data_IF_253738845966
#
_entry.id   IF_253738845966
#
_cell.length_a   1.000
_cell.length_b   1.000
_cell.length_c   1.000
_cell.angle_alpha   90.00
_cell.angle_beta   90.00
_cell.angle_gamma   90.00
#
_symmetry.space_group_name_H-M   'P 1'
#
loop_
_entity.id
_entity.type
_entity.pdbx_description
1 polymer ?
#
# COMPACT_ATOMS: atom_id res chain seq x y z
N UNK A 1 6.26 13.81 38.85
CA UNK A 1 5.32 13.78 37.55
C UNK A 1 6.12 12.88 36.92
N UNK A 2 6.04 11.24 36.83
CA UNK A 2 5.82 10.39 35.88
C UNK A 2 5.83 10.48 34.59
N UNK A 3 6.67 10.56 33.79
CA UNK A 3 6.90 10.58 32.50
C UNK A 3 6.78 8.89 32.41
N UNK A 4 5.30 8.64 32.06
CA UNK A 4 4.66 7.27 31.84
C UNK A 4 5.38 7.24 30.09
N UNK A 5 6.46 6.01 30.67
CA UNK A 5 7.03 5.98 28.96
C UNK A 5 5.93 5.57 27.54
N UNK A 6 5.92 6.77 27.12
CA UNK A 6 5.12 6.49 25.56
C UNK A 6 5.24 5.14 25.21
N UNK A 7 4.71 3.95 24.67
CA UNK A 7 5.20 3.52 24.08
C UNK A 7 5.98 3.67 22.24
N UNK A 8 6.82 3.89 22.42
CA UNK A 8 7.47 4.36 21.33
C UNK A 8 8.10 3.78 20.30
N UNK A 9 8.46 3.17 19.47
CA UNK A 9 8.85 2.58 18.15
C UNK A 9 10.10 2.17 18.87
N UNK A 10 10.90 3.71 18.76
CA UNK A 10 12.24 3.80 19.27
C UNK A 10 12.84 2.80 20.82
N UNK A 11 11.73 2.80 21.85
CA UNK A 11 11.83 2.16 22.93
C UNK A 11 12.13 0.64 22.72
N UNK A 12 11.54 0.09 21.43
CA UNK A 12 11.49 -1.45 20.87
C UNK A 12 12.71 -1.92 20.73
N UNK A 13 13.51 -1.31 19.67
CA UNK A 13 14.97 -1.52 19.36
C UNK A 13 15.66 -2.19 19.94
N UNK A 14 16.92 -2.73 19.81
CA UNK A 14 17.82 -2.83 20.24
C UNK A 14 18.93 -2.01 20.57
N UNK A 15 19.71 -2.17 21.98
CA UNK A 15 20.78 -1.19 22.21
C UNK A 15 21.99 -1.54 21.28
N UNK A 16 22.94 -0.28 21.20
CA UNK A 16 23.89 -0.59 20.49
C UNK A 16 25.12 -0.15 21.05
N UNK A 17 26.48 -0.31 21.35
CA UNK A 17 27.11 0.55 22.09
C UNK A 17 28.41 0.97 20.94
N UNK A 18 28.20 2.63 20.56
CA UNK A 18 28.61 3.42 19.50
C UNK A 18 29.83 4.15 20.43
N UNK A 19 31.33 4.04 19.76
CA UNK A 19 32.18 4.50 20.26
C UNK A 19 32.30 6.14 19.55
N UNK A 20 31.89 7.28 20.39
CA UNK A 20 32.17 8.34 20.71
C UNK A 20 33.60 9.35 20.79
N UNK A 21 33.87 10.16 19.97
CA UNK A 21 34.77 10.91 20.41
C UNK A 21 34.75 12.34 21.25
N UNK A 22 35.08 11.80 22.44
CA UNK A 22 35.02 12.20 23.75
C UNK A 22 34.91 13.59 23.89
N UNK A 23 34.81 14.45 23.18
CA UNK A 23 35.16 16.00 23.41
C UNK A 23 33.74 16.65 23.89
N UNK A 24 32.11 15.97 24.06
CA UNK A 24 31.43 16.69 24.87
C UNK A 24 30.56 16.16 26.05
N UNK A 25 31.21 14.54 26.66
CA UNK A 25 30.51 14.15 27.76
C UNK A 25 31.30 14.35 29.15
N UNK A 26 32.04 14.83 29.20
CA UNK A 26 33.21 14.86 30.53
C UNK A 26 33.42 13.31 31.10
N UNK A 27 33.41 12.59 30.63
CA UNK A 27 33.15 10.96 30.79
C UNK A 27 34.31 10.27 30.26
N UNK A 28 35.24 9.54 30.79
CA UNK A 28 36.10 8.73 30.14
C UNK A 28 35.73 7.70 29.56
N UNK A 29 34.45 7.20 29.39
CA UNK A 29 33.61 5.86 28.24
C UNK A 29 33.80 6.57 27.26
N UNK A 30 34.48 5.40 26.10
CA UNK A 30 34.71 6.14 25.27
C UNK A 30 33.62 5.62 23.99
N UNK A 31 32.55 4.53 25.03
CA UNK A 31 31.16 4.10 24.37
C UNK A 31 30.13 4.83 24.87
N UNK A 32 28.79 5.25 23.91
CA UNK A 32 27.86 5.34 24.54
C UNK A 32 26.70 4.53 24.12
N UNK A 33 25.58 4.13 24.47
CA UNK A 33 24.84 3.43 24.61
C UNK A 33 23.50 4.44 23.95
N UNK A 34 23.38 3.56 22.67
CA UNK A 34 22.09 4.01 21.19
C UNK A 34 21.45 3.15 21.03
N UNK A 35 20.49 3.42 20.52
CA UNK A 35 19.44 2.99 20.09
C UNK A 35 19.83 2.36 17.95
N UNK A 36 19.69 0.78 18.20
CA UNK A 36 20.14 0.52 16.76
C UNK A 36 18.95 0.91 15.93
N UNK A 37 19.32 2.16 15.51
CA UNK A 37 17.91 2.65 13.98
C UNK A 37 18.77 1.90 12.47
N UNK A 38 19.53 1.37 12.45
CA UNK A 38 20.12 0.33 11.63
C UNK A 38 19.18 -1.17 11.55
N UNK A 39 18.29 -1.92 12.67
CA UNK A 39 17.04 -2.83 12.43
C UNK A 39 16.06 -2.04 12.66
N UNK A 40 15.32 -2.88 11.40
CA UNK A 40 13.71 -2.73 11.60
C UNK A 40 13.03 -3.39 12.44
N UNK A 41 11.52 -3.49 13.60
CA UNK A 41 11.21 -3.96 14.17
C UNK A 41 10.41 -4.81 12.85
N UNK A 42 10.18 -6.64 12.92
CA UNK A 42 9.01 -7.17 12.40
C UNK A 42 8.38 -8.12 12.90
N UNK A 43 7.10 -7.92 12.83
CA UNK A 43 6.23 -9.21 13.29
C UNK A 43 6.91 -10.39 13.03
N UNK A 44 6.45 -11.23 13.82
CA UNK A 44 6.76 -12.47 13.74
C UNK A 44 5.84 -13.33 12.75
N UNK A 45 6.39 -14.17 11.77
CA UNK A 45 6.14 -14.79 10.68
C UNK A 45 4.97 -15.83 10.83
N UNK A 46 5.15 -16.18 12.22
CA UNK A 46 4.26 -17.33 13.07
C UNK A 46 2.93 -16.73 13.83
N UNK A 47 3.27 -15.52 13.66
CA UNK A 47 2.36 -15.01 14.50
C UNK A 47 0.75 -14.27 13.49
N UNK A 48 0.87 -14.37 12.29
CA UNK A 48 -0.05 -14.10 10.87
C UNK A 48 -0.80 -15.57 11.08
N UNK A 49 -0.62 -16.23 11.28
CA UNK A 49 -1.37 -17.74 11.52
C UNK A 49 -2.35 -17.73 12.22
N UNK A 50 -1.53 -17.51 13.90
CA UNK A 50 -2.27 -17.47 15.08
C UNK A 50 -3.51 -16.20 15.40
N UNK A 51 -3.19 -15.23 15.09
CA UNK A 51 -4.04 -14.00 15.11
C UNK A 51 -5.47 -14.30 14.29
N UNK A 52 -6.11 -13.76 14.84
CA UNK A 52 -7.69 -14.41 14.37
C UNK A 52 -7.97 -13.05 14.44
N UNK A 53 -7.50 -11.43 14.63
CA UNK A 53 -7.70 -10.83 15.01
C UNK A 53 -7.46 -9.46 14.06
N UNK A 54 -7.26 -9.69 13.08
CA UNK A 54 -7.36 -8.78 11.80
C UNK A 54 -7.93 -8.48 11.34
N UNK A 55 -8.46 -6.82 11.50
CA UNK A 55 -9.80 -6.52 11.19
C UNK A 55 -8.98 -5.76 10.14
N UNK A 56 -10.45 -5.51 8.61
CA UNK A 56 -9.71 -5.17 7.47
C UNK A 56 -9.86 -3.32 7.94
N UNK A 57 -9.46 -2.66 8.01
CA UNK A 57 -10.02 -0.98 8.50
C UNK A 57 -10.17 -0.58 7.12
N UNK A 58 -10.97 0.39 6.00
CA UNK A 58 -10.84 1.13 4.83
C UNK A 58 -10.48 2.40 5.11
N UNK A 59 -9.47 3.14 4.83
CA UNK A 59 -8.87 4.19 4.72
C UNK A 59 -9.44 4.87 3.82
N UNK A 60 -10.12 5.81 5.06
CA UNK A 60 -11.05 7.12 4.11
C UNK A 60 -10.00 8.11 3.47
N UNK A 61 -10.41 8.81 2.37
CA UNK A 61 -9.66 9.77 1.19
C UNK A 61 -8.99 10.85 2.36
N UNK A 62 -7.89 10.97 2.38
CA UNK A 62 -6.68 12.07 2.76
C UNK A 62 -6.94 11.82 4.45
N UNK A 63 -7.22 10.66 5.26
CA UNK A 63 -6.60 10.13 6.39
C UNK A 63 -5.27 9.58 6.74
N UNK A 64 -4.47 10.47 7.25
CA UNK A 64 -3.22 10.08 7.67
C UNK A 64 -2.86 8.56 9.09
N UNK A 65 -1.88 8.06 8.55
CA UNK A 65 -1.87 6.45 9.46
C UNK A 65 -1.74 7.18 11.50
N UNK A 66 -1.52 8.25 11.50
CA UNK A 66 -1.54 8.91 13.27
C UNK A 66 -3.05 9.16 13.48
N UNK A 67 -4.14 9.57 12.77
CA UNK A 67 -5.93 9.32 12.24
C UNK A 67 -5.91 8.17 12.71
N UNK A 68 -5.77 6.95 11.99
CA UNK A 68 -6.21 5.84 11.83
C UNK A 68 -5.80 5.00 13.20
N UNK A 69 -4.55 5.97 13.63
CA UNK A 69 -3.96 5.11 15.04
C UNK A 69 -5.43 5.57 16.61
N UNK A 70 -5.58 6.58 15.73
CA UNK A 70 -6.31 7.43 16.87
C UNK A 70 -7.70 6.54 17.21
N UNK A 71 -8.16 6.62 15.46
CA UNK A 71 -9.27 5.71 15.95
C UNK A 71 -9.20 4.06 16.26
N UNK A 72 -8.72 3.99 15.90
CA UNK A 72 -8.32 2.14 16.17
C UNK A 72 -7.88 1.96 17.44
N UNK A 73 -7.02 2.46 17.87
CA UNK A 73 -6.48 2.84 19.18
C UNK A 73 -6.52 3.47 20.25
N UNK A 74 -7.18 3.74 19.89
CA UNK A 74 -7.90 5.54 20.81
C UNK A 74 -6.38 6.23 21.17
N UNK A 75 -5.18 6.35 20.52
CA UNK A 75 -4.05 7.20 20.89
C UNK A 75 -3.29 6.83 19.25
N UNK A 76 -2.69 8.08 18.89
CA UNK A 76 -1.95 8.67 18.00
C UNK A 76 -0.83 8.20 17.31
N UNK A 77 0.20 7.77 19.15
CA UNK A 77 1.40 7.05 19.39
C UNK A 77 1.41 6.02 18.61
N UNK A 78 0.58 5.43 17.96
CA UNK A 78 0.44 3.68 17.92
C UNK A 78 0.48 4.10 15.63
N UNK A 79 0.55 4.94 15.33
CA UNK A 79 0.50 5.47 13.87
C UNK A 79 2.00 4.27 13.33
N UNK A 80 3.09 3.96 14.09
CA UNK A 80 3.91 3.22 13.52
C UNK A 80 3.33 1.61 13.80
N UNK A 81 2.16 1.32 14.43
CA UNK A 81 1.62 -0.34 14.49
C UNK A 81 0.87 -0.34 13.12
N UNK A 82 0.47 0.80 12.67
CA UNK A 82 -0.28 0.43 12.04
C UNK A 82 0.40 0.13 10.60
N UNK A 83 1.27 1.32 10.26
CA UNK A 83 2.53 1.32 9.33
C UNK A 83 3.44 -0.63 9.50
N UNK A 84 3.73 -0.53 10.86
CA UNK A 84 4.26 -2.11 10.71
C UNK A 84 3.67 -3.32 10.38
N UNK A 85 2.11 -3.01 10.97
CA UNK A 85 1.24 -4.18 10.58
C UNK A 85 1.48 -4.15 9.03
N UNK A 86 1.29 -3.30 8.21
CA UNK A 86 0.71 -3.33 6.97
C UNK A 86 2.30 -3.70 6.08
N UNK A 87 3.61 -3.76 6.55
CA UNK A 87 4.79 -3.63 5.54
C UNK A 87 5.41 -2.27 5.79
N UNK A 88 4.64 -1.32 5.93
CA UNK A 88 5.06 0.12 4.72
C UNK A 88 6.17 0.85 5.68
N UNK A 89 7.36 0.68 4.58
CA UNK A 89 8.83 1.32 5.15
C UNK A 89 8.44 2.87 5.09
N UNK A 90 8.01 2.98 3.83
CA UNK A 90 7.87 4.91 3.25
C UNK A 90 6.14 5.35 2.81
N UNK A 91 5.94 5.76 3.99
CA UNK A 91 4.90 6.15 4.07
C UNK A 91 4.45 7.67 3.03
N UNK A 92 5.25 7.64 2.40
CA UNK A 92 5.25 9.23 1.12
C UNK A 92 4.93 8.25 0.20
N UNK A 93 5.10 6.93 -0.19
CA UNK A 93 4.96 6.47 -1.72
C UNK A 93 4.28 5.06 -1.58
N UNK A 94 4.19 4.63 0.04
CA UNK A 94 3.20 3.32 0.06
C UNK A 94 1.75 3.60 0.86
N UNK A 95 1.86 4.84 1.48
CA UNK A 95 0.35 5.10 2.23
C UNK A 95 -0.77 5.80 1.22
N UNK A 96 -1.84 5.03 1.37
CA UNK A 96 -2.75 5.24 0.03
C UNK A 96 -2.66 7.08 -0.45
N UNK A 97 -2.79 7.78 -1.44
CA UNK A 97 -2.64 9.00 -1.91
C UNK A 97 -4.05 9.29 -2.17
N UNK A 98 -4.24 10.44 -1.76
CA UNK A 98 -5.63 11.22 -2.31
C UNK A 98 -5.54 10.78 -3.83
N UNK A 99 -6.66 11.29 -4.29
CA UNK A 99 -6.45 11.76 -5.84
C UNK A 99 -5.69 12.61 -6.50
N UNK A 100 -5.89 13.58 -6.02
CA UNK A 100 -4.52 14.50 -6.72
C UNK A 100 -3.21 14.24 -6.61
N UNK A 101 -2.72 13.81 -5.20
CA UNK A 101 -1.43 13.82 -5.13
C UNK A 101 -1.53 12.38 -6.19
N UNK A 102 -1.94 11.53 -6.52
CA UNK A 102 -2.21 10.08 -7.50
C UNK A 102 -1.50 10.47 -8.87
N UNK A 103 -2.51 11.43 -8.76
CA UNK A 103 -2.38 12.51 -10.33
C UNK A 103 -1.41 13.07 -10.54
N UNK A 104 -0.68 13.88 -9.21
CA UNK A 104 0.44 14.86 -9.46
C UNK A 104 1.57 13.49 -9.55
N UNK A 105 1.47 12.07 -8.76
CA UNK A 105 2.69 11.01 -8.92
C UNK A 105 2.88 10.62 -10.36
N UNK A 106 1.26 10.28 -11.12
CA UNK A 106 1.40 9.84 -12.40
C UNK A 106 2.23 10.87 -13.01
N UNK A 107 1.83 12.05 -13.31
CA UNK A 107 1.92 12.83 -14.19
C UNK A 107 3.68 13.17 -14.64
N UNK A 108 3.95 13.04 -12.71
CA UNK A 108 6.24 12.93 -12.70
C UNK A 108 6.31 11.59 -12.90
N UNK A 109 5.83 10.50 -13.31
CA UNK A 109 6.24 9.40 -13.61
C UNK A 109 6.35 9.54 -14.79
N UNK A 110 5.47 9.31 -15.42
CA UNK A 110 4.71 8.99 -16.99
C UNK A 110 4.98 10.79 -18.10
N UNK A 111 5.04 11.26 -17.56
CA UNK A 111 4.35 12.63 -17.95
C UNK A 111 3.01 13.38 -17.93
N UNK A 112 2.56 14.29 -18.92
CA UNK A 112 1.08 14.75 -18.82
C UNK A 112 0.51 14.34 -19.48
N UNK A 113 0.92 13.78 -21.19
CA UNK A 113 0.53 13.56 -22.31
C UNK A 113 -0.19 12.38 -22.19
N UNK A 114 0.91 11.20 -21.37
CA UNK A 114 0.76 9.82 -20.87
C UNK A 114 -0.36 9.34 -19.52
N UNK A 115 -0.44 10.26 -19.25
CA UNK A 115 -1.30 9.72 -17.93
C UNK A 115 -2.38 9.73 -18.34
N UNK A 116 -3.20 9.89 -19.54
CA UNK A 116 -4.39 9.64 -20.07
C UNK A 116 -4.70 8.45 -21.36
N UNK A 117 -3.48 8.30 -21.30
CA UNK A 117 -3.09 7.17 -22.03
C UNK A 117 -3.94 5.52 -21.65
N UNK A 118 -4.13 4.89 -22.93
CA UNK A 118 -4.57 3.40 -22.59
C UNK A 118 -3.03 2.75 -21.78
N UNK A 119 -2.93 2.12 -21.10
CA UNK A 119 -1.99 1.18 -20.69
C UNK A 119 -2.28 -0.26 -21.32
N UNK A 120 -3.79 -1.11 -20.96
CA UNK A 120 -4.13 -2.05 -21.58
C UNK A 120 -5.36 -2.18 -21.93
N UNK A 121 -5.72 -2.91 -22.43
CA UNK A 121 -7.11 -3.75 -22.75
C UNK A 121 -7.91 -5.01 -21.78
N UNK A 122 -9.17 -4.82 -21.31
CA UNK A 122 -9.36 -5.74 -20.11
C UNK A 122 -10.97 -6.26 -20.88
N UNK A 123 -10.98 -7.93 -20.71
CA UNK A 123 -12.78 -8.34 -20.89
C UNK A 123 -13.94 -7.32 -19.76
N UNK A 124 -14.88 -7.48 -20.74
CA UNK A 124 -16.14 -7.26 -20.23
C UNK A 124 -16.43 -8.06 -19.92
N UNK A 125 -17.62 -8.66 -19.12
CA UNK A 125 -18.78 -10.14 -18.99
C UNK A 125 -19.56 -10.01 -19.62
N UNK A 126 -19.50 -11.75 -20.68
CA UNK A 126 -20.07 -11.71 -21.15
C UNK A 126 -20.65 -13.02 -21.44
N UNK A 127 -22.11 -12.42 -20.87
CA UNK A 127 -23.08 -13.67 -20.32
C UNK A 127 -24.23 -14.36 -21.54
N UNK A 128 -24.02 -15.52 -21.12
CA UNK A 128 -25.75 -16.19 -22.56
C UNK A 128 -27.18 -15.70 -22.20
N UNK A 129 -27.57 -16.01 -23.19
CA UNK A 129 -29.19 -15.77 -23.13
C UNK A 129 -29.56 -16.48 -21.60
N UNK A 130 -29.28 -17.50 -21.12
CA UNK A 130 -29.62 -18.34 -20.21
C UNK A 130 -28.70 -17.80 -18.55
N UNK A 131 -28.27 -16.44 -18.92
CA UNK A 131 -27.55 -15.80 -17.46
C UNK A 131 -26.15 -16.59 -17.02
N UNK A 132 -25.76 -17.24 -17.87
CA UNK A 132 -24.16 -18.30 -17.97
C UNK A 132 -23.06 -17.74 -18.22
N UNK A 133 -22.10 -17.28 -17.70
CA UNK A 133 -20.89 -16.35 -17.93
C UNK A 133 -19.87 -17.19 -18.69
N UNK A 134 -20.03 -16.65 -19.96
CA UNK A 134 -19.09 -17.09 -20.83
C UNK A 134 -17.74 -16.32 -20.87
N UNK A 135 -17.66 -15.35 -20.68
CA UNK A 135 -16.40 -14.94 -21.01
C UNK A 135 -16.68 -13.68 -19.40
N UNK A 136 -15.37 -13.69 -18.60
CA UNK A 136 -15.56 -13.31 -17.07
C UNK A 136 -14.42 -11.93 -17.52
N UNK A 137 -15.15 -10.99 -16.45
CA UNK A 137 -14.60 -9.49 -16.67
C UNK A 137 -13.52 -9.19 -16.12
N UNK A 138 -12.27 -8.31 -16.86
CA UNK A 138 -10.97 -8.03 -15.81
C UNK A 138 -10.14 -8.70 -16.71
N UNK A 139 -9.98 -9.72 -17.25
CA UNK A 139 -8.82 -10.67 -18.55
C UNK A 139 -8.39 -9.69 -18.78
N UNK A 140 -6.82 -9.99 -18.86
CA UNK A 140 -6.40 -8.64 -19.77
C UNK A 140 -5.66 -9.46 -21.30
N UNK A 141 -6.37 -8.31 -22.09
CA UNK A 141 -6.31 -9.18 -23.38
C UNK A 141 -5.96 -7.79 -24.37
N UNK A 142 -5.16 -7.96 -25.93
CA UNK A 142 -4.61 -7.22 -26.78
C UNK A 142 -5.99 -6.77 -27.06
N UNK A 143 -5.51 -5.16 -28.19
CA UNK A 143 -6.78 -4.22 -28.64
C UNK A 143 -7.75 -5.24 -29.43
N UNK A 144 -7.05 -6.18 -30.57
CA UNK A 144 -7.74 -6.87 -31.11
C UNK A 144 -8.53 -8.18 -30.82
N UNK A 145 -8.80 -8.36 -29.53
CA UNK A 145 -8.84 -9.35 -29.72
C UNK A 145 -10.52 -9.65 -30.02
N UNK A 146 -11.24 -10.77 -30.22
CA UNK A 146 -12.47 -11.04 -30.56
C UNK A 146 -12.40 -12.51 -30.02
N UNK A 147 -14.10 -12.72 -29.76
CA UNK A 147 -14.82 -13.54 -28.72
C UNK A 147 -16.00 -14.28 -29.79
N UNK A 148 -16.42 -15.04 -30.27
CA UNK A 148 -17.09 -15.96 -30.71
C UNK A 148 -18.20 -16.64 -29.49
N UNK A 149 -19.43 -16.23 -29.77
CA UNK A 149 -20.47 -17.12 -28.85
C UNK A 149 -20.47 -18.25 -29.37
N UNK A 150 -20.87 -19.46 -28.66
CA UNK A 150 -21.30 -20.92 -28.99
C UNK A 150 -22.01 -20.61 -30.38
N UNK A 151 -22.77 -20.06 -30.73
CA UNK A 151 -24.03 -19.93 -31.69
C UNK A 151 -23.17 -19.55 -33.09
N UNK A 152 -21.89 -18.76 -32.45
CA UNK A 152 -21.31 -18.70 -33.76
C UNK A 152 -21.18 -16.85 -33.91
N UNK A 153 -22.12 -16.10 -33.21
CA UNK A 153 -22.24 -14.86 -33.20
C UNK A 153 -21.00 -14.17 -32.86
N UNK A 154 -20.54 -13.36 -33.26
CA UNK A 154 -19.48 -12.30 -32.53
C UNK A 154 -19.72 -11.14 -31.68
N UNK A 155 -19.16 -11.03 -30.75
CA UNK A 155 -19.67 -10.05 -29.64
C UNK A 155 -18.85 -8.82 -30.27
N UNK A 156 -19.65 -7.92 -30.11
CA UNK A 156 -18.95 -6.21 -30.81
C UNK A 156 -17.79 -5.88 -29.50
N UNK A 157 -17.07 -5.24 -30.44
CA UNK A 157 -15.69 -4.70 -29.43
C UNK A 157 -16.12 -4.22 -28.26
N UNK A 158 -17.33 -3.05 -28.42
CA UNK A 158 -17.44 -2.45 -27.59
C UNK A 158 -18.07 -2.78 -26.65
N UNK A 159 -19.07 -4.31 -26.62
CA UNK A 159 -19.60 -4.88 -25.02
C UNK A 159 -18.45 -6.11 -24.97
N UNK A 160 -17.44 -6.06 -25.44
CA UNK A 160 -16.20 -7.16 -25.20
C UNK A 160 -15.23 -7.01 -24.31
N UNK A 161 -14.54 -6.04 -25.15
CA UNK A 161 -13.14 -5.07 -24.20
C UNK A 161 -13.57 -3.36 -24.03
N UNK A 162 -12.88 -3.62 -22.84
CA UNK A 162 -12.80 -1.91 -22.23
C UNK A 162 -10.94 -1.63 -22.35
N UNK A 163 -10.88 -0.14 -22.29
CA UNK A 163 -9.29 0.55 -22.20
C UNK A 163 -9.49 0.66 -20.49
N UNK A 164 -8.14 0.15 -20.18
CA UNK A 164 -7.83 0.07 -18.80
C UNK A 164 -6.57 1.70 -18.74
N UNK A 165 -7.01 2.53 -18.17
CA UNK A 165 -6.26 4.10 -18.07
C UNK A 165 -5.17 3.32 -17.58
N UNK A 166 -4.06 4.31 -17.77
CA UNK A 166 -2.84 4.14 -16.28
C UNK A 166 -2.91 4.76 -15.65
N UNK A 167 -3.73 5.76 -15.17
CA UNK A 167 -3.72 6.48 -14.05
C UNK A 167 -4.97 5.62 -13.21
N UNK A 168 -5.81 4.60 -14.26
CA UNK A 168 -7.07 4.08 -13.01
C UNK A 168 -6.06 2.54 -12.42
N UNK A 169 -4.98 1.69 -13.47
CA UNK A 169 -4.42 0.96 -13.31
C UNK A 169 -3.51 0.61 -12.45
N UNK A 170 -2.86 1.91 -12.43
CA UNK A 170 -1.91 2.37 -11.12
C UNK A 170 -2.32 2.33 -9.69
N UNK A 171 -3.54 3.20 -10.17
CA UNK A 171 -4.35 3.16 -8.57
C UNK A 171 -5.15 1.70 -8.02
N UNK A 172 -4.90 0.69 -9.11
CA UNK A 172 -5.53 -0.33 -8.28
C UNK A 172 -4.66 -1.64 -8.16
N UNK A 173 -3.23 -1.00 -8.20
CA UNK A 173 -2.22 -1.70 -7.81
C UNK A 173 -1.21 -1.60 -6.35
N UNK A 174 -1.97 -0.38 -6.03
CA UNK A 174 -1.67 0.00 -4.51
C UNK A 174 -2.82 -0.16 -3.24
#
# INVERSE_FOLDING_TARGET
MCIRDRANYFSYLPDVFVRTKSYRTGTNDPYVLAKNLFRRIKIRDDLSDVILGFEKYTIQNNERPDQVAQKVYGNVNYDWVVLLVNNIINVYDEWPMTEQEMYNYMVRKYGKDEVEGIHHWVTQEVRSTRGDIQLRDGIQVPEDFQYARPDGTMVPKAELVRPCLLYTSDAADE
#
